data_IF_820522213853
#
_entry.id   IF_820522213853
#
_cell.length_a   1.000
_cell.length_b   1.000
_cell.length_c   1.000
_cell.angle_alpha   90.00
_cell.angle_beta   90.00
_cell.angle_gamma   90.00
#
_symmetry.space_group_name_H-M   'P 1'
#
loop_
_entity.id
_entity.type
_entity.pdbx_description
1 polymer ?
#
# COMPACT_ATOMS: atom_id res chain seq x y z
N UNK A 1 7.92 17.41 -8.47
CA UNK A 1 8.16 17.38 -6.88
C UNK A 1 6.86 18.05 -6.05
N UNK A 2 6.10 17.61 -5.40
CA UNK A 2 5.28 17.82 -4.27
C UNK A 2 4.75 17.60 -2.96
N UNK A 3 4.87 18.17 -1.87
CA UNK A 3 4.81 17.47 -0.80
C UNK A 3 3.79 17.42 -0.25
N UNK A 4 3.08 16.07 0.54
CA UNK A 4 1.72 15.77 0.98
C UNK A 4 2.31 15.47 2.55
N UNK A 5 0.95 16.27 3.37
CA UNK A 5 0.75 15.57 4.83
C UNK A 5 -0.42 14.65 5.23
N UNK A 6 0.03 13.57 5.49
CA UNK A 6 -0.90 12.41 6.06
C UNK A 6 -0.71 12.13 7.58
N UNK A 7 -1.69 11.46 7.95
CA UNK A 7 -1.52 10.62 9.76
C UNK A 7 -0.43 9.31 9.26
N UNK A 8 0.76 9.87 10.10
CA UNK A 8 1.82 8.27 10.41
C UNK A 8 0.43 6.80 10.55
N UNK A 9 0.18 6.01 10.14
CA UNK A 9 -0.32 4.79 10.71
C UNK A 9 0.77 3.96 11.61
N UNK A 10 1.79 3.64 10.81
CA UNK A 10 2.78 2.65 10.87
C UNK A 10 3.85 4.12 10.05
N UNK A 11 4.56 4.46 11.41
CA UNK A 11 6.11 5.42 11.24
C UNK A 11 7.08 4.53 10.31
N UNK A 12 7.57 5.62 9.56
CA UNK A 12 8.78 4.45 8.81
C UNK A 12 9.18 5.58 7.72
N UNK A 13 10.32 5.13 7.28
CA UNK A 13 10.71 5.74 6.11
C UNK A 13 10.92 4.70 4.50
N UNK A 14 10.39 5.52 3.32
CA UNK A 14 10.70 4.30 2.25
C UNK A 14 10.54 5.28 1.03
N UNK A 15 11.85 5.20 0.02
CA UNK A 15 11.40 5.36 -1.30
C UNK A 15 11.31 3.95 -2.53
N UNK A 16 10.45 4.81 -2.84
CA UNK A 16 9.89 3.24 -3.93
C UNK A 16 9.60 4.24 -5.43
N UNK A 17 8.90 3.26 -6.76
CA UNK A 17 7.95 3.72 -7.26
C UNK A 17 6.41 3.72 -7.14
N UNK A 18 5.50 4.87 -7.19
CA UNK A 18 4.00 4.72 -7.44
C UNK A 18 4.00 3.79 -7.92
N UNK A 19 2.81 3.13 -7.68
CA UNK A 19 2.16 2.22 -8.13
C UNK A 19 0.24 3.06 -7.52
N UNK A 20 -0.33 3.36 -8.80
CA UNK A 20 -1.57 4.17 -8.18
C UNK A 20 -2.76 3.45 -8.64
N UNK A 21 -3.67 3.29 -7.70
CA UNK A 21 -5.12 3.16 -8.06
C UNK A 21 -5.88 3.88 -7.61
N UNK A 22 -7.02 4.30 -8.28
CA UNK A 22 -8.50 5.34 -7.97
C UNK A 22 -9.58 4.43 -7.56
N UNK A 23 -9.27 3.18 -7.75
CA UNK A 23 -10.05 2.62 -7.07
C UNK A 23 -9.82 1.91 -5.76
N UNK A 24 -11.11 1.25 -4.78
CA UNK A 24 -10.50 0.60 -3.62
C UNK A 24 -10.13 -0.33 -4.01
N UNK A 25 -8.90 -0.74 -2.75
CA UNK A 25 -8.01 -1.71 -2.62
C UNK A 25 -8.86 -2.76 -1.91
N UNK A 26 -8.89 -3.69 -2.74
CA UNK A 26 -9.33 -5.24 -2.36
C UNK A 26 -8.44 -6.28 -1.66
N UNK A 27 -7.59 -5.86 -0.63
CA UNK A 27 -6.09 -6.39 -0.21
C UNK A 27 -6.39 -7.93 -0.06
N UNK A 28 -7.63 -8.83 -0.12
CA UNK A 28 -7.57 -10.41 -0.68
C UNK A 28 -7.75 -10.25 -2.09
N UNK A 29 -8.29 -9.87 -2.77
CA UNK A 29 -8.43 -9.99 -4.10
C UNK A 29 -7.04 -9.67 -4.89
N UNK A 30 -6.30 -9.02 -4.26
CA UNK A 30 -5.17 -8.37 -5.20
C UNK A 30 -3.62 -9.54 -4.51
N UNK A 31 -3.62 -10.08 -3.34
CA UNK A 31 -2.71 -10.84 -3.00
C UNK A 31 -3.29 -12.40 -2.93
N UNK A 32 -4.69 -12.49 -2.87
CA UNK A 32 -4.82 -13.99 -2.99
C UNK A 32 -3.86 -14.94 -3.51
N UNK A 33 -3.97 -14.61 -5.16
CA UNK A 33 -3.39 -15.43 -6.46
C UNK A 33 -1.41 -15.51 -6.20
N UNK A 34 -1.31 -14.19 -5.98
CA UNK A 34 0.27 -14.41 -5.68
C UNK A 34 0.83 -15.09 -4.32
N UNK A 35 0.18 -14.87 -3.02
CA UNK A 35 0.52 -16.11 -2.17
C UNK A 35 0.10 -16.90 -1.89
N UNK A 36 -0.70 -17.70 -2.72
CA UNK A 36 -1.22 -18.96 -3.06
C UNK A 36 0.11 -19.64 -3.93
N UNK A 37 0.49 -18.81 -4.77
CA UNK A 37 1.18 -19.20 -5.82
C UNK A 37 2.31 -19.04 -5.38
N UNK A 38 3.03 -18.40 -4.79
CA UNK A 38 4.60 -17.79 -3.61
C UNK A 38 5.15 -17.11 -4.98
N UNK A 39 4.59 -16.27 -5.65
CA UNK A 39 4.88 -15.28 -6.90
C UNK A 39 5.77 -14.08 -5.95
N UNK A 40 7.13 -13.79 -5.86
CA UNK A 40 8.02 -12.82 -5.21
C UNK A 40 7.55 -11.48 -6.02
N UNK A 41 7.08 -11.25 -6.89
CA UNK A 41 6.70 -9.83 -7.70
C UNK A 41 5.31 -9.28 -6.73
N UNK A 42 4.60 -10.19 -6.30
CA UNK A 42 3.03 -10.12 -5.47
C UNK A 42 2.04 -9.18 -6.80
N UNK A 43 2.32 -9.73 -7.94
CA UNK A 43 1.39 -9.35 -8.55
C UNK A 43 -0.30 -9.21 -8.60
N UNK A 44 -0.81 -8.16 -8.64
CA UNK A 44 -1.73 -7.92 -8.41
C UNK A 44 -2.83 -9.15 -9.02
N UNK A 45 -3.60 -9.88 -8.65
CA UNK A 45 -4.97 -10.79 -9.05
C UNK A 45 -5.95 -10.07 -8.76
N UNK A 46 -6.63 -8.62 -8.30
CA UNK A 46 -7.90 -8.21 -8.22
C UNK A 46 -8.08 -7.80 -10.09
N UNK A 47 -8.65 -8.30 -10.75
CA UNK A 47 -9.70 -7.77 -12.16
C UNK A 47 -10.74 -6.88 -11.79
N UNK A 48 -11.44 -6.64 -11.25
CA UNK A 48 -12.20 -5.37 -10.49
C UNK A 48 -11.14 -4.12 -10.20
N UNK A 49 -9.55 -4.22 -10.02
CA UNK A 49 -8.76 -2.95 -10.57
C UNK A 49 -8.03 -2.53 -11.40
N UNK A 50 -8.53 -2.40 -12.85
CA UNK A 50 -7.98 -2.41 -13.91
C UNK A 50 -6.39 -1.83 -14.14
N UNK A 51 -6.57 -0.16 -12.84
CA UNK A 51 -5.14 0.06 -13.16
C UNK A 51 -4.27 -0.40 -12.40
N UNK A 52 -4.55 -1.40 -11.91
CA UNK A 52 -2.91 -2.82 -11.00
C UNK A 52 -3.05 -3.70 -11.39
N UNK A 53 -4.36 -4.49 -11.84
CA UNK A 53 -4.36 -5.65 -12.30
C UNK A 53 -3.28 -6.41 -13.03
N UNK A 54 -2.71 -7.63 -12.79
CA UNK A 54 -1.48 -7.82 -13.50
C UNK A 54 -0.37 -6.91 -13.12
N UNK A 55 0.48 -6.32 -12.15
CA UNK A 55 0.89 -5.23 -11.85
C UNK A 55 1.93 -5.66 -11.13
N UNK A 56 3.06 -5.42 -11.10
CA UNK A 56 3.54 -6.45 -9.62
C UNK A 56 3.77 -4.92 -8.61
N UNK A 57 3.37 -5.08 -7.40
CA UNK A 57 3.59 -5.00 -6.26
C UNK A 57 4.00 -5.05 -4.83
N UNK A 58 5.27 -5.47 -5.55
CA UNK A 58 6.38 -6.15 -4.25
C UNK A 58 6.94 -4.51 -4.48
N UNK A 59 7.22 -4.10 -3.56
CA UNK A 59 8.30 -3.13 -2.94
C UNK A 59 7.90 -1.16 -3.73
N UNK A 60 6.39 -1.60 -4.31
CA UNK A 60 5.77 -0.14 -4.57
C UNK A 60 5.56 0.38 -3.62
N UNK A 61 5.32 1.96 -4.15
CA UNK A 61 4.63 2.88 -3.18
C UNK A 61 2.64 2.45 -3.96
N UNK A 62 2.49 1.49 -2.73
CA UNK A 62 0.55 1.58 -3.16
C UNK A 62 0.43 2.91 -2.66
N UNK A 63 -0.58 3.78 -3.81
CA UNK A 63 -1.45 4.83 -3.65
C UNK A 63 -2.57 4.97 -4.33
N UNK A 64 -2.99 4.54 -2.97
CA UNK A 64 -4.90 4.18 -3.25
C UNK A 64 -6.22 5.52 -2.47
N UNK A 65 -6.95 5.14 -2.58
CA UNK A 65 -8.07 6.24 -1.97
C UNK A 65 -8.07 5.40 -1.15
N UNK A 66 -8.67 4.14 -0.72
CA UNK A 66 -8.78 3.16 1.00
C UNK A 66 -8.89 1.90 0.71
N UNK A 67 -9.17 1.38 1.44
CA UNK A 67 -9.50 0.07 1.21
C UNK A 67 -11.01 -0.20 1.11
N UNK A 68 -10.97 -1.76 0.37
CA UNK A 68 -12.20 -2.15 0.75
C UNK A 68 -12.22 -3.77 0.50
N UNK A 69 -13.02 -4.12 1.12
CA UNK A 69 -13.60 -5.64 1.48
C UNK A 69 -13.50 -6.03 2.89
N UNK A 70 -13.25 -7.99 2.48
CA UNK A 70 -13.51 -8.68 3.38
C UNK A 70 -12.60 -8.20 4.74
N UNK A 71 -13.14 -8.82 6.06
CA UNK A 71 -12.49 -9.00 7.38
C UNK A 71 -10.81 -9.96 7.64
N UNK A 72 -10.60 -10.45 6.51
CA UNK A 72 -9.57 -11.09 6.71
C UNK A 72 -8.45 -10.16 5.95
N UNK A 73 -8.68 -8.85 5.12
CA UNK A 73 -7.63 -8.23 4.50
C UNK A 73 -6.26 -7.52 5.80
N UNK A 74 -6.55 -7.91 6.62
CA UNK A 74 -5.45 -6.99 7.82
C UNK A 74 -4.46 -8.53 7.70
N UNK A 75 -5.29 -9.84 7.73
CA UNK A 75 -4.19 -11.05 7.64
C UNK A 75 -3.46 -11.19 6.84
N UNK A 76 -4.15 -11.00 5.68
CA UNK A 76 -3.44 -10.94 3.87
C UNK A 76 -1.83 -9.76 3.90
N UNK A 77 -2.59 -8.94 4.43
CA UNK A 77 -1.43 -7.66 4.60
C UNK A 77 -0.39 -8.04 5.60
N UNK A 78 -0.38 -8.61 6.68
CA UNK A 78 0.59 -9.48 7.80
C UNK A 78 1.12 -10.62 6.58
N UNK A 79 0.23 -11.67 6.33
CA UNK A 79 0.89 -12.77 5.31
C UNK A 79 1.99 -11.77 4.35
N UNK A 80 1.26 -11.15 3.27
CA UNK A 80 2.44 -10.71 2.15
C UNK A 80 3.50 -10.41 3.08
N UNK A 81 3.27 -9.28 4.29
CA UNK A 81 4.92 -8.79 4.53
C UNK A 81 5.98 -10.24 5.04
N UNK A 82 4.83 -11.19 5.94
CA UNK A 82 6.06 -12.49 6.47
C UNK A 82 6.23 -13.09 5.55
N UNK A 83 5.98 -13.02 3.99
CA UNK A 83 6.78 -13.59 3.31
C UNK A 83 7.51 -12.79 2.51
N UNK A 84 7.23 -11.55 2.54
CA UNK A 84 8.32 -10.77 1.40
C UNK A 84 8.08 -10.30 0.71
N UNK A 85 6.95 -10.45 0.56
CA UNK A 85 6.06 -9.66 -1.06
C UNK A 85 4.72 -8.52 -0.63
N UNK A 86 5.16 -7.86 0.25
CA UNK A 86 4.88 -6.49 0.56
C UNK A 86 5.09 -5.05 -0.32
N UNK A 87 4.33 -4.63 -0.10
CA UNK A 87 4.80 -3.07 -0.55
C UNK A 87 5.63 -2.20 0.17
N UNK A 88 6.25 -1.36 -0.73
CA UNK A 88 7.41 -0.39 0.15
C UNK A 88 6.46 0.65 0.81
N UNK A 89 5.52 0.54 0.69
CA UNK A 89 4.51 1.69 1.78
C UNK A 89 3.02 1.53 1.19
N UNK A 90 2.22 2.15 2.04
CA UNK A 90 1.11 1.99 1.93
C UNK A 90 0.30 3.55 2.11
N UNK A 91 -0.42 4.18 0.82
CA UNK A 91 -0.61 5.58 1.02
C UNK A 91 -2.11 5.72 0.49
N UNK A 92 -2.49 5.98 0.92
CA UNK A 92 -3.95 6.44 1.41
C UNK A 92 -4.45 7.61 1.60
N UNK A 93 -5.06 8.37 0.58
CA UNK A 93 -5.78 9.67 0.42
C UNK A 93 -6.95 9.91 1.12
N UNK A 94 -8.02 9.00 1.37
CA UNK A 94 -9.00 8.72 2.72
C UNK A 94 -8.38 7.65 3.82
N UNK A 95 -9.02 7.90 5.11
CA UNK A 95 -8.63 7.00 5.86
C UNK A 95 -8.60 5.79 5.60
N UNK A 96 -7.70 5.11 6.25
CA UNK A 96 -7.49 3.46 6.10
C UNK A 96 -8.18 2.88 6.87
N UNK A 97 -8.99 1.84 7.16
CA UNK A 97 -9.98 1.21 7.28
C UNK A 97 -9.29 0.48 8.50
N UNK A 98 -10.35 -0.12 9.46
CA UNK A 98 -9.78 -0.37 11.23
C UNK A 98 -8.26 -1.47 10.57
N UNK A 99 -8.92 -2.67 9.71
CA UNK A 99 -8.84 -4.23 9.59
C UNK A 99 -7.30 -3.73 8.88
N UNK A 100 -7.17 -3.40 7.40
CA UNK A 100 -6.31 -2.83 7.17
C UNK A 100 -5.17 -2.32 7.82
N UNK A 101 -5.40 -1.54 8.38
CA UNK A 101 -4.69 -0.60 9.46
C UNK A 101 -3.87 -1.77 10.90
N UNK A 102 -4.64 -2.31 11.68
CA UNK A 102 -4.35 -3.71 11.60
C UNK A 102 -3.46 -4.96 11.57
N UNK A 103 -3.39 -5.19 10.11
CA UNK A 103 -2.66 -6.10 9.09
C UNK A 103 -1.56 -4.93 9.23
N UNK A 104 -1.33 -3.57 8.55
CA UNK A 104 -0.13 -2.90 8.35
C UNK A 104 0.64 -2.72 9.98
N UNK A 105 0.07 -2.40 11.16
CA UNK A 105 0.55 -2.80 12.62
C UNK A 105 1.00 -4.16 12.81
N UNK A 106 0.58 -5.30 12.76
CA UNK A 106 0.47 -6.70 12.77
C UNK A 106 1.92 -6.54 11.97
N UNK A 107 2.18 -6.12 10.28
CA UNK A 107 3.82 -6.47 10.13
C UNK A 107 4.63 -5.89 10.60
N UNK A 108 4.23 -4.21 11.08
CA UNK A 108 5.63 -3.93 11.72
C UNK A 108 6.09 -4.39 13.14
N UNK A 109 5.15 -4.90 13.93
CA UNK A 109 5.48 -5.49 15.32
C UNK A 109 5.86 -7.04 15.25
N UNK A 110 5.58 -7.87 14.16
CA UNK A 110 5.52 -9.12 13.66
C UNK A 110 6.77 -9.73 13.15
N UNK A 111 7.62 -9.13 11.87
CA UNK A 111 8.14 -9.01 10.76
C UNK A 111 9.63 -8.19 10.97
N UNK A 112 10.05 -8.64 10.23
CA UNK A 112 11.29 -7.46 10.00
C UNK A 112 11.40 -6.33 8.85
N UNK A 113 10.22 -6.42 8.18
CA UNK A 113 10.21 -5.56 6.83
C UNK A 113 9.63 -4.22 7.48
N UNK A 114 9.97 -3.13 6.87
CA UNK A 114 9.96 -2.01 6.79
C UNK A 114 8.48 -1.23 5.90
N UNK A 115 7.63 -1.11 6.04
CA UNK A 115 6.30 -0.85 5.30
C UNK A 115 5.70 0.43 5.83
N UNK A 116 6.06 1.63 5.99
CA UNK A 116 5.42 2.77 6.07
C UNK A 116 4.17 3.19 5.66
N UNK A 117 3.22 3.08 7.09
CA UNK A 117 1.71 3.28 5.86
C UNK A 117 0.91 4.45 7.07
N UNK A 118 0.62 5.86 5.64
CA UNK A 118 0.37 7.14 5.71
C UNK A 118 -1.15 6.85 5.42
N UNK A 119 -2.01 7.37 5.78
CA UNK A 119 -3.85 7.84 5.51
C UNK A 119 -4.09 9.03 5.46
N UNK A 120 -5.25 9.52 5.31
CA UNK A 120 -5.73 10.88 5.14
C UNK A 120 -4.57 12.19 4.10
N UNK A 121 -3.77 11.87 2.87
CA UNK A 121 -3.24 12.24 2.76
C UNK A 121 -3.89 13.37 1.41
N UNK A 122 -5.33 12.78 1.28
CA UNK A 122 -6.33 14.09 0.55
C UNK A 122 -6.35 13.75 -0.56
N UNK A 123 -7.58 14.23 -1.73
CA UNK A 123 -7.83 14.09 -2.79
C UNK A 123 -6.96 14.28 -3.97
N UNK A 124 -6.50 16.00 -3.66
CA UNK A 124 -4.88 16.34 -4.14
C UNK A 124 -4.03 15.12 -4.04
N UNK A 125 -3.80 14.57 -3.39
CA UNK A 125 -2.82 13.56 -3.32
C UNK A 125 -2.65 12.35 -4.13
N UNK A 126 -3.86 12.04 -4.62
CA UNK A 126 -4.24 10.97 -5.50
C UNK A 126 -4.17 11.43 -7.02
N UNK A 127 -4.65 12.47 -6.95
CA UNK A 127 -4.70 13.41 -8.34
C UNK A 127 -3.34 13.59 -8.66
N UNK A 128 -2.76 14.09 -8.16
CA UNK A 128 -1.11 14.35 -8.51
C UNK A 128 -0.31 13.33 -8.51
N UNK A 129 -0.58 12.43 -7.97
CA UNK A 129 0.35 11.04 -8.35
C UNK A 129 0.16 10.13 -9.33
N UNK A 130 1.36 9.78 -9.97
CA UNK A 130 1.02 9.34 -11.28
C UNK A 130 1.97 8.06 -11.13
N UNK A 131 1.27 6.78 -11.22
CA UNK A 131 2.55 5.41 -11.61
C UNK A 131 3.34 5.48 -12.48
N UNK A 132 4.49 5.19 -11.87
CA UNK A 132 6.23 5.40 -11.79
C UNK A 132 6.78 6.52 -11.70
N UNK A 133 5.91 7.57 -10.38
CA UNK A 133 6.55 8.86 -9.61
C UNK A 133 7.32 8.00 -8.64
N UNK A 134 8.64 9.05 -8.55
CA UNK A 134 9.03 8.80 -7.57
C UNK A 134 8.45 8.82 -6.01
N UNK A 135 8.25 8.05 -4.87
CA UNK A 135 7.87 8.37 -4.11
C UNK A 135 8.93 8.08 -2.56
N UNK A 136 8.79 9.63 -1.92
CA UNK A 136 9.85 9.34 -0.72
C UNK A 136 8.58 9.79 0.66
N UNK A 137 9.06 8.53 1.35
CA UNK A 137 8.44 8.82 2.68
C UNK A 137 9.00 9.11 3.71
N UNK A 138 8.35 9.69 4.96
CA UNK A 138 9.13 10.11 6.20
C UNK A 138 8.68 9.63 7.16
N UNK A 139 9.24 9.55 8.26
CA UNK A 139 8.12 9.00 9.71
C UNK A 139 7.07 9.42 9.74
N UNK A 140 7.19 10.11 10.23
CA UNK A 140 6.35 11.70 10.33
C UNK A 140 5.05 11.81 9.38
N UNK A 141 5.00 10.76 8.42
CA UNK A 141 3.93 10.86 7.98
C UNK A 141 3.89 11.91 6.58
N UNK A 142 5.12 12.51 6.46
CA UNK A 142 5.36 13.06 5.11
C UNK A 142 5.53 12.87 3.86
N UNK A 143 4.69 12.87 2.79
CA UNK A 143 5.13 12.02 1.54
C UNK A 143 5.57 12.72 0.30
N UNK A 144 6.59 12.58 -0.02
CA UNK A 144 7.23 13.62 -0.88
C UNK A 144 6.82 13.00 -2.79
N UNK A 145 6.27 13.49 -3.56
CA UNK A 145 5.83 13.12 -5.13
C UNK A 145 6.87 13.86 -5.63
N UNK A 146 8.01 13.01 -6.86
CA UNK A 146 8.99 13.51 -7.46
C UNK A 146 8.47 13.13 -9.05
#
# INVERSE_FOLDING_TARGET
>A
MKTFKGRAVVPGTAKAEALVSHSGFNTLASFQKSLMSGDKEATCSDQNNSEIFGKPMYGKALCLPQTIGSTTGGMVLYCASALGQQPACLLFSGPIDSLAAAGAILSDVWTDVSMPTVDNLGTEFLEYVQTGKTITVEADGTVTVE
#
